data_IF_776942178931
#
_entry.id   IF_776942178931
#
_cell.length_a   1.000
_cell.length_b   1.000
_cell.length_c   1.000
_cell.angle_alpha   90.00
_cell.angle_beta   90.00
_cell.angle_gamma   90.00
#
_symmetry.space_group_name_H-M   'P 1'
#
loop_
_entity.id
_entity.type
_entity.pdbx_description
1 polymer ?
#
# COMPACT_ATOMS: atom_id res chain seq x y z
N UNK A 1 12.64 -26.00 1.20
CA UNK A 1 11.93 -25.08 1.69
C UNK A 1 10.77 -24.98 1.10
N UNK A 2 9.40 -24.33 1.70
CA UNK A 2 8.45 -23.72 0.53
C UNK A 2 9.25 -22.31 -0.08
N UNK A 3 8.80 -21.98 -1.17
CA UNK A 3 8.98 -20.87 -1.40
C UNK A 3 8.71 -19.60 -1.07
N UNK A 4 7.41 -19.54 -0.24
CA UNK A 4 6.99 -18.55 0.47
C UNK A 4 7.69 -18.32 1.87
N UNK A 5 7.99 -19.12 2.56
CA UNK A 5 8.98 -19.34 3.73
C UNK A 5 10.14 -18.83 2.89
N UNK A 6 10.84 -19.55 2.15
CA UNK A 6 12.23 -18.73 1.76
C UNK A 6 12.34 -17.39 1.76
N UNK A 7 11.12 -16.81 0.95
CA UNK A 7 10.96 -15.19 0.80
C UNK A 7 10.78 -14.42 2.19
N UNK A 8 10.10 -14.83 3.59
CA UNK A 8 9.78 -14.73 4.39
C UNK A 8 11.21 -14.40 5.44
N UNK A 9 11.73 -15.54 4.82
CA UNK A 9 13.24 -15.63 5.97
C UNK A 9 14.47 -14.27 5.27
N UNK A 10 14.27 -14.37 3.67
CA UNK A 10 15.21 -13.03 3.49
C UNK A 10 14.46 -11.81 3.80
N UNK A 11 13.37 -11.39 3.55
CA UNK A 11 12.97 -10.36 4.63
C UNK A 11 13.35 -10.21 5.80
N UNK A 12 13.16 -11.20 6.76
CA UNK A 12 13.63 -10.98 7.87
C UNK A 12 14.99 -11.01 8.39
N UNK A 13 15.78 -11.55 7.31
CA UNK A 13 17.49 -10.96 7.50
C UNK A 13 17.80 -9.75 6.58
N UNK A 14 17.03 -9.35 5.98
CA UNK A 14 17.03 -8.03 5.60
C UNK A 14 17.09 -7.37 6.28
N UNK A 15 15.91 -7.04 6.91
CA UNK A 15 15.28 -6.08 8.36
C UNK A 15 16.34 -6.15 9.22
N UNK A 16 16.98 -7.13 9.90
CA UNK A 16 17.82 -7.25 10.51
C UNK A 16 19.31 -6.76 9.91
N UNK A 17 19.76 -7.09 8.95
CA UNK A 17 20.92 -6.44 8.46
C UNK A 17 20.48 -4.85 8.43
N UNK A 18 19.63 -4.48 7.66
CA UNK A 18 19.43 -3.10 7.65
C UNK A 18 19.07 -2.18 9.01
N UNK A 19 18.74 -2.87 10.02
CA UNK A 19 18.67 -2.20 11.62
C UNK A 19 20.22 -2.13 11.92
N UNK A 20 20.85 -3.23 11.96
CA UNK A 20 22.32 -3.86 12.27
C UNK A 20 23.20 -2.14 11.71
N UNK A 21 23.58 -1.79 9.99
CA UNK A 21 23.67 -0.86 9.33
C UNK A 21 23.22 0.42 9.91
N UNK A 22 21.88 1.18 9.83
CA UNK A 22 21.57 1.93 10.15
C UNK A 22 21.84 2.28 11.66
N UNK A 23 22.32 1.35 12.48
CA UNK A 23 23.20 1.66 13.95
C UNK A 23 24.14 2.29 13.95
N UNK A 24 24.90 1.38 12.72
CA UNK A 24 26.34 1.84 12.66
C UNK A 24 26.99 3.13 12.09
N UNK A 25 25.79 3.78 11.44
CA UNK A 25 25.55 4.71 10.87
C UNK A 25 24.87 6.26 11.97
N UNK A 26 25.07 6.00 12.59
CA UNK A 26 24.18 7.04 14.45
C UNK A 26 25.45 7.32 14.49
N UNK A 27 25.54 8.76 14.78
CA UNK A 27 26.75 9.32 15.46
C UNK A 27 26.84 8.86 16.86
N UNK A 28 28.17 9.08 17.49
CA UNK A 28 28.50 8.31 18.69
C UNK A 28 28.22 8.71 20.02
N UNK A 29 27.32 10.42 19.65
CA UNK A 29 26.67 10.71 20.64
C UNK A 29 25.35 10.74 20.52
N UNK A 30 24.36 9.89 19.85
CA UNK A 30 23.28 9.44 19.45
C UNK A 30 22.42 9.77 20.57
N UNK A 31 22.48 9.02 21.86
CA UNK A 31 22.08 8.78 23.16
C UNK A 31 21.97 9.92 24.23
N UNK A 32 22.97 10.61 23.54
CA UNK A 32 22.68 12.34 24.58
C UNK A 32 22.02 13.60 23.59
N UNK A 33 21.48 13.00 22.30
CA UNK A 33 20.79 13.92 21.89
C UNK A 33 19.27 13.99 21.95
N UNK A 34 18.58 15.43 21.64
CA UNK A 34 17.22 15.75 21.64
C UNK A 34 16.13 14.78 21.06
N UNK A 35 15.78 14.44 21.24
CA UNK A 35 14.43 13.49 20.44
C UNK A 35 14.37 14.34 18.88
N UNK A 36 14.25 15.26 18.38
CA UNK A 36 14.45 16.03 17.45
C UNK A 36 15.65 15.50 16.02
N UNK A 37 16.51 15.74 17.58
CA UNK A 37 18.12 15.36 17.00
C UNK A 37 18.11 14.10 16.48
N UNK A 38 17.47 13.05 17.50
CA UNK A 38 17.54 11.21 17.21
C UNK A 38 16.76 11.38 16.05
N UNK A 39 15.94 11.83 15.71
CA UNK A 39 14.85 11.64 14.09
C UNK A 39 15.35 12.22 13.34
N UNK A 40 16.16 13.03 13.25
CA UNK A 40 17.05 13.99 12.21
C UNK A 40 17.82 13.10 12.09
N UNK A 41 19.29 12.19 12.85
CA UNK A 41 20.08 11.81 12.89
C UNK A 41 19.46 10.18 12.32
N UNK A 42 18.80 9.68 12.71
CA UNK A 42 17.97 8.11 11.90
C UNK A 42 17.42 8.67 10.63
N UNK A 43 16.98 9.62 10.39
CA UNK A 43 16.76 9.98 8.83
C UNK A 43 17.54 9.70 7.94
N UNK A 44 18.85 10.13 8.66
CA UNK A 44 20.28 10.70 7.86
C UNK A 44 20.87 9.30 7.87
N UNK A 45 20.82 8.51 8.73
CA UNK A 45 21.86 7.12 8.65
C UNK A 45 20.58 6.18 8.17
N UNK A 46 19.35 5.86 7.76
CA UNK A 46 18.44 5.33 6.77
C UNK A 46 18.83 5.80 5.58
N UNK A 47 18.65 6.81 5.04
CA UNK A 47 18.93 7.34 3.86
C UNK A 47 20.53 7.36 3.55
N UNK A 48 21.64 7.08 4.37
CA UNK A 48 22.85 6.74 4.35
C UNK A 48 23.15 5.34 4.27
N UNK A 49 22.31 4.31 4.48
CA UNK A 49 22.12 2.86 4.11
C UNK A 49 22.43 2.60 2.93
N UNK A 50 23.48 1.77 2.44
CA UNK A 50 23.93 1.16 1.01
C UNK A 50 23.03 0.19 0.97
N UNK A 51 22.19 -0.61 1.93
CA UNK A 51 21.07 -1.36 1.62
C UNK A 51 20.17 -0.84 1.06
N UNK A 52 19.49 0.08 1.82
CA UNK A 52 18.34 1.42 1.29
C UNK A 52 18.65 1.56 -0.06
N UNK A 53 19.43 1.94 -0.26
CA UNK A 53 20.08 2.88 -1.69
C UNK A 53 20.12 1.53 -3.12
N UNK A 54 20.13 0.77 -2.45
CA UNK A 54 20.51 -0.78 -3.17
C UNK A 54 18.90 -1.55 -3.98
N UNK A 55 18.24 -0.86 -2.59
CA UNK A 55 16.95 -1.46 -2.87
C UNK A 55 16.14 -0.38 -3.26
N UNK A 56 16.68 0.85 -3.42
CA UNK A 56 15.36 1.86 -3.96
C UNK A 56 15.91 1.64 -5.79
N UNK A 57 17.77 1.59 -6.12
CA UNK A 57 17.84 1.28 -7.17
C UNK A 57 17.24 0.04 -8.26
N UNK A 58 16.83 -0.75 -7.52
CA UNK A 58 16.17 -1.95 -7.59
C UNK A 58 14.51 -1.49 -8.16
N UNK A 59 14.10 -0.81 -6.70
CA UNK A 59 12.78 -0.05 -7.31
C UNK A 59 12.31 0.84 -8.48
N UNK A 60 13.37 1.67 -8.84
CA UNK A 60 13.81 2.70 -10.23
C UNK A 60 14.15 1.53 -11.50
N UNK A 61 14.50 0.32 -11.63
CA UNK A 61 15.04 -0.36 -12.86
C UNK A 61 13.65 -1.22 -12.36
N UNK A 62 13.17 -1.85 -11.80
CA UNK A 62 11.52 -2.65 -11.76
C UNK A 62 10.35 -1.67 -12.83
N UNK A 63 10.57 -0.32 -11.78
CA UNK A 63 9.59 0.54 -12.57
C UNK A 63 9.65 0.83 -14.13
N UNK A 64 10.94 1.15 -14.55
CA UNK A 64 11.54 1.59 -15.70
C UNK A 64 11.21 0.30 -16.67
N UNK A 65 10.84 -0.85 -15.95
CA UNK A 65 11.03 -2.16 -16.69
C UNK A 65 12.58 -3.03 -17.15
N UNK A 66 13.54 -3.17 -16.30
CA UNK A 66 14.23 -3.62 -16.50
C UNK A 66 13.94 -5.68 -15.96
N UNK A 67 14.14 -6.07 -17.39
CA UNK A 67 13.82 -7.77 -17.56
C UNK A 67 14.19 -8.15 -16.31
N UNK A 68 15.60 -8.59 -16.36
CA UNK A 68 16.17 -9.03 -14.93
C UNK A 68 15.55 -9.04 -13.56
N UNK A 69 15.25 -7.90 -13.15
CA UNK A 69 14.81 -7.32 -11.90
C UNK A 69 12.76 -7.91 -12.32
N UNK A 70 12.45 -7.43 -13.28
CA UNK A 70 10.56 -8.08 -13.41
C UNK A 70 10.83 -9.38 -13.02
N UNK A 71 11.58 -10.22 -14.12
CA UNK A 71 11.99 -11.92 -13.87
C UNK A 71 12.12 -11.91 -12.65
N UNK A 72 12.77 -11.79 -11.87
CA UNK A 72 13.42 -12.02 -10.04
C UNK A 72 11.95 -11.72 -9.41
N UNK A 73 11.27 -10.53 -9.87
CA UNK A 73 10.33 -10.40 -9.09
C UNK A 73 8.78 -11.50 -8.98
N UNK A 74 8.41 -11.68 -10.19
CA UNK A 74 7.70 -12.38 -10.89
C UNK A 74 7.44 -13.67 -10.46
N UNK A 75 9.18 -14.15 -10.03
CA UNK A 75 9.47 -15.70 -9.95
C UNK A 75 9.14 -15.76 -8.26
N UNK A 76 9.94 -14.53 -7.14
CA UNK A 76 9.44 -14.84 -5.85
C UNK A 76 7.82 -14.63 -5.89
N UNK A 77 7.21 -13.85 -6.78
CA UNK A 77 5.84 -13.49 -5.99
C UNK A 77 4.99 -15.17 -6.39
N UNK A 78 5.27 -15.50 -7.70
CA UNK A 78 4.89 -17.17 -8.03
C UNK A 78 5.33 -17.78 -6.66
N UNK A 79 6.75 -18.16 -6.36
CA UNK A 79 6.85 -18.94 -4.84
C UNK A 79 5.64 -18.80 -3.73
N UNK A 80 5.48 -17.33 -3.62
CA UNK A 80 4.79 -17.12 -2.44
C UNK A 80 3.09 -17.52 -3.00
N UNK A 81 2.79 -17.71 -4.33
CA UNK A 81 1.47 -17.71 -4.88
C UNK A 81 1.35 -19.34 -4.26
N UNK A 82 2.36 -20.07 -5.12
CA UNK A 82 1.93 -21.47 -5.00
C UNK A 82 1.91 -22.00 -3.67
N UNK A 83 2.63 -21.23 -2.64
CA UNK A 83 2.48 -21.39 -0.64
C UNK A 83 0.99 -21.16 -0.10
N UNK A 84 0.29 -20.10 -0.29
CA UNK A 84 -0.71 -19.59 -0.32
C UNK A 84 -2.06 -20.44 -1.00
N UNK A 85 -1.33 -21.28 -2.14
CA UNK A 85 -2.90 -22.02 -2.88
C UNK A 85 -2.72 -23.37 -2.41
N UNK A 86 -1.39 -23.76 -1.49
CA UNK A 86 -1.51 -25.14 -0.80
C UNK A 86 -2.01 -24.69 0.85
N UNK A 87 -2.17 -23.53 1.16
CA UNK A 87 -2.52 -23.21 2.24
C UNK A 87 -4.20 -23.05 2.29
N UNK A 88 -4.18 -22.23 1.06
CA UNK A 88 -6.40 -22.62 0.64
C UNK A 88 -6.95 -23.53 0.76
N UNK A 89 -6.00 -24.70 -0.23
CA UNK A 89 -6.69 -25.94 -0.15
C UNK A 89 -6.21 -26.69 1.04
N UNK A 90 -5.77 -26.44 1.97
CA UNK A 90 -5.57 -27.01 3.56
C UNK A 90 -6.50 -26.34 4.41
N UNK A 91 -7.06 -25.32 4.12
CA UNK A 91 -8.10 -24.80 4.57
C UNK A 91 -9.33 -25.04 3.86
N UNK A 92 -9.83 -25.33 2.69
CA UNK A 92 -10.52 -25.93 2.02
C UNK A 92 -11.52 -24.65 1.38
N UNK A 93 -10.46 -24.11 1.11
CA UNK A 93 -10.83 -22.40 0.50
C UNK A 93 -10.45 -22.37 -1.01
N UNK A 94 -11.56 -21.83 -1.92
CA UNK A 94 -11.32 -21.36 -2.87
C UNK A 94 -12.13 -20.10 -3.36
N UNK A 95 -11.38 -19.52 -4.55
CA UNK A 95 -11.48 -18.05 -4.83
C UNK A 95 -12.20 -18.11 -6.66
N UNK A 96 -13.26 -17.37 -6.46
CA UNK A 96 -13.83 -17.57 -7.62
C UNK A 96 -12.89 -16.73 -8.95
N UNK A 97 -11.87 -15.42 -8.02
CA UNK A 97 -11.36 -14.45 -8.81
C UNK A 97 -10.31 -14.33 -7.83
N UNK A 98 -8.94 -13.63 -8.12
CA UNK A 98 -8.03 -13.20 -7.29
C UNK A 98 -7.20 -11.91 -8.13
N UNK A 99 -7.48 -10.87 -7.61
CA UNK A 99 -6.55 -9.45 -7.92
C UNK A 99 -5.35 -9.22 -7.18
N UNK A 100 -4.42 -8.62 -8.26
CA UNK A 100 -2.95 -8.90 -7.56
C UNK A 100 -2.55 -6.97 -8.06
N UNK A 101 -2.29 -6.72 -7.35
CA UNK A 101 -1.86 -5.48 -6.26
C UNK A 101 -1.44 -4.58 -7.75
N UNK A 102 -0.43 -5.54 -8.37
CA UNK A 102 0.27 -4.93 -9.70
C UNK A 102 -0.67 -5.01 -10.71
N UNK A 103 -1.77 -5.01 -10.89
CA UNK A 103 -2.51 -5.09 -12.21
C UNK A 103 -3.48 -3.86 -12.01
N UNK A 104 -3.55 -3.45 -10.11
CA UNK A 104 -4.52 -2.57 -10.03
C UNK A 104 -4.03 -1.07 -9.49
N UNK A 105 -3.27 -1.33 -8.99
CA UNK A 105 -2.67 0.12 -8.60
C UNK A 105 -2.84 1.44 -9.68
N UNK A 106 -2.74 1.36 -10.75
CA UNK A 106 -3.06 1.81 -11.89
C UNK A 106 -4.47 2.86 -11.96
N UNK A 107 -5.42 1.85 -11.43
CA UNK A 107 -7.25 2.13 -11.42
C UNK A 107 -7.33 3.11 -10.63
N UNK A 108 -6.40 3.36 -9.79
CA UNK A 108 -7.19 4.13 -8.45
C UNK A 108 -6.43 5.81 -9.06
N UNK A 109 -5.45 6.06 -10.01
CA UNK A 109 -4.93 7.26 -10.22
C UNK A 109 -6.26 7.64 -11.09
N UNK A 110 -7.01 6.92 -12.26
CA UNK A 110 -8.13 6.98 -13.20
C UNK A 110 -9.40 7.71 -11.97
N UNK A 111 -9.53 7.36 -11.41
CA UNK A 111 -10.26 7.69 -9.96
C UNK A 111 -10.08 8.81 -9.36
N UNK A 112 -8.95 8.82 -9.08
CA UNK A 112 -8.53 10.42 -8.49
C UNK A 112 -8.30 11.70 -9.62
N UNK A 113 -8.16 11.26 -11.25
CA UNK A 113 -8.44 12.61 -11.89
C UNK A 113 -9.98 12.63 -11.94
N UNK A 114 -10.91 11.91 -11.26
CA UNK A 114 -11.96 12.09 -12.37
C UNK A 114 -12.38 12.83 -10.65
N UNK A 115 -12.07 12.53 -9.34
CA UNK A 115 -12.28 13.01 -8.07
C UNK A 115 -11.71 14.89 -8.09
N UNK A 116 -10.84 15.14 -8.89
CA UNK A 116 -9.96 16.19 -9.18
C UNK A 116 -10.93 17.10 -9.94
N UNK A 117 -11.59 16.80 -11.32
CA UNK A 117 -12.72 17.01 -12.44
C UNK A 117 -13.98 17.68 -11.68
N UNK A 118 -14.07 16.74 -10.39
CA UNK A 118 -15.40 16.88 -9.86
C UNK A 118 -15.24 17.97 -8.98
N UNK A 119 -14.02 18.16 -8.58
CA UNK A 119 -13.63 19.23 -7.18
C UNK A 119 -13.92 18.28 -5.73
N UNK A 120 -14.23 17.48 -5.91
CA UNK A 120 -14.01 16.61 -4.53
C UNK A 120 -12.93 16.16 -4.07
N UNK A 121 -11.96 16.25 -4.73
CA UNK A 121 -10.52 15.98 -4.50
C UNK A 121 -9.82 17.21 -4.59
N UNK A 122 -8.95 17.80 -3.82
CA UNK A 122 -8.39 19.13 -4.41
C UNK A 122 -6.59 18.66 -4.71
N UNK A 123 -5.72 19.39 -4.92
CA UNK A 123 -4.34 19.17 -4.93
C UNK A 123 -3.98 20.13 -4.26
N UNK A 124 -2.84 20.49 -3.32
CA UNK A 124 -1.88 20.86 -2.65
C UNK A 124 -0.95 21.71 -3.64
N UNK A 125 0.14 22.76 -3.23
CA UNK A 125 0.89 23.28 -3.63
C UNK A 125 1.93 22.32 -3.50
N UNK A 126 2.24 21.54 -2.60
CA UNK A 126 3.34 20.48 -3.08
C UNK A 126 3.02 19.29 -4.12
N UNK A 127 2.08 19.05 -5.05
CA UNK A 127 1.69 18.67 -6.38
C UNK A 127 0.88 17.41 -5.54
N UNK A 128 0.51 17.26 -4.27
CA UNK A 128 -0.07 15.70 -3.43
C UNK A 128 -2.00 16.15 -3.62
N UNK A 129 -2.18 15.17 -3.45
CA UNK A 129 -3.82 14.91 -3.76
C UNK A 129 -4.38 14.62 -2.41
N UNK A 130 -5.51 15.61 -2.29
CA UNK A 130 -6.27 15.20 -0.80
C UNK A 130 -7.48 15.29 -1.04
N UNK A 131 -8.30 14.52 -0.15
CA UNK A 131 -9.95 14.90 0.03
C UNK A 131 -9.96 15.15 1.68
N UNK A 132 -10.69 15.82 1.59
CA UNK A 132 -11.08 16.75 3.01
C UNK A 132 -12.04 16.13 3.43
N UNK A 133 -12.52 15.83 4.31
CA UNK A 133 -13.23 15.10 5.02
C UNK A 133 -13.86 14.80 6.74
N UNK A 134 -13.31 16.26 6.78
CA UNK A 134 -13.10 16.82 7.90
C UNK A 134 -14.45 17.27 8.75
N UNK A 135 -15.60 17.97 7.59
CA UNK A 135 -16.84 17.76 7.85
C UNK A 135 -17.81 16.53 8.26
N UNK A 136 -17.28 15.58 8.17
CA UNK A 136 -17.95 14.54 8.52
C UNK A 136 -17.19 13.84 9.86
N UNK A 137 -16.62 14.35 10.24
CA UNK A 137 -15.55 13.47 12.01
C UNK A 137 -14.67 13.25 11.54
N UNK A 138 -13.91 13.17 10.22
CA UNK A 138 -12.63 12.24 9.96
C UNK A 138 -11.57 13.29 9.61
N UNK A 139 -10.50 13.11 9.06
CA UNK A 139 -9.43 13.66 9.07
C UNK A 139 -9.80 14.05 7.26
N UNK A 140 -8.54 14.65 7.02
CA UNK A 140 -8.09 14.97 5.74
C UNK A 140 -7.23 13.36 4.87
N UNK A 141 -8.00 13.13 4.17
CA UNK A 141 -6.95 11.43 3.51
C UNK A 141 -6.20 12.02 2.57
N UNK A 142 -4.55 11.92 2.26
CA UNK A 142 -4.00 11.57 1.24
C UNK A 142 -4.10 10.64 -0.10
N UNK A 143 -4.43 10.56 -1.20
CA UNK A 143 -4.95 10.12 -2.15
C UNK A 143 -3.23 9.89 -3.12
N UNK A 144 -2.62 11.04 -3.54
CA UNK A 144 -1.16 10.82 -3.95
C UNK A 144 -0.73 11.37 -3.75
N UNK A 145 0.58 11.12 -3.49
CA UNK A 145 2.01 11.88 -2.73
C UNK A 145 2.33 13.04 -3.89
N UNK A 146 3.16 14.08 -3.50
CA UNK A 146 3.81 15.18 -3.98
C UNK A 146 4.38 14.53 -5.19
N UNK A 147 5.20 13.41 -5.70
CA UNK A 147 5.78 12.87 -6.87
C UNK A 147 4.53 11.82 -7.58
N UNK A 148 3.35 12.46 -7.26
CA UNK A 148 2.04 11.45 -8.26
C UNK A 148 2.18 9.91 -7.74
N UNK A 149 3.02 9.23 -7.21
CA UNK A 149 2.30 8.09 -6.80
C UNK A 149 1.29 7.76 -5.42
N UNK A 150 1.07 6.86 -5.60
CA UNK A 150 -0.25 6.01 -5.23
C UNK A 150 0.09 5.84 -3.60
N UNK A 151 -1.07 6.16 -2.31
CA UNK A 151 -0.84 5.00 -1.34
C UNK A 151 -1.95 4.12 -1.55
N UNK A 152 -1.97 3.40 -0.45
CA UNK A 152 -2.97 2.31 -0.61
C UNK A 152 -4.61 2.59 -0.36
N UNK A 153 -5.09 3.64 0.03
CA UNK A 153 -6.60 4.12 -0.26
C UNK A 153 -6.62 4.28 -1.57
N UNK A 154 -5.41 4.89 -2.94
CA UNK A 154 -5.92 4.68 -4.16
C UNK A 154 -5.96 3.89 -4.87
N UNK A 155 -5.43 2.32 -4.44
CA UNK A 155 -5.70 1.24 -4.52
C UNK A 155 -6.69 0.78 -4.31
N UNK A 156 -7.17 0.84 -3.22
CA UNK A 156 -8.38 0.58 -3.11
C UNK A 156 -9.53 0.96 -3.74
N UNK A 157 -9.58 2.24 -3.97
CA UNK A 157 -10.73 3.21 -4.54
C UNK A 157 -10.87 2.45 -6.01
N UNK A 158 -9.45 1.90 -6.65
CA UNK A 158 -9.73 1.65 -8.13
C UNK A 158 -9.94 0.03 -7.76
N UNK A 159 -9.79 -0.93 -7.29
CA UNK A 159 -9.89 -2.09 -6.73
C UNK A 159 -11.61 -2.10 -6.48
N UNK A 160 -11.95 -1.56 -5.63
CA UNK A 160 -13.72 -1.37 -5.47
C UNK A 160 -14.60 -1.10 -6.54
N UNK A 161 -13.95 -0.25 -7.50
CA UNK A 161 -14.35 0.29 -8.36
C UNK A 161 -14.34 -0.89 -10.14
N UNK A 162 -13.80 -1.68 -9.52
CA UNK A 162 -13.09 -2.67 -10.39
C UNK A 162 -14.44 -3.81 -10.40
N UNK A 163 -14.31 -4.47 -8.98
CA UNK A 163 -15.03 -5.48 -8.52
C UNK A 163 -16.77 -4.96 -8.16
N UNK A 164 -16.68 -3.90 -8.20
CA UNK A 164 -18.34 -2.97 -8.94
C UNK A 164 -18.67 -3.61 -10.20
N UNK A 165 -17.46 -3.26 -11.23
CA UNK A 165 -18.00 -2.80 -12.63
C UNK A 165 -18.16 -4.09 -13.05
N UNK A 166 -17.15 -5.36 -12.01
CA UNK A 166 -17.48 -6.67 -13.29
C UNK A 166 -18.73 -7.46 -12.04
N UNK A 167 -19.08 -7.33 -11.43
CA UNK A 167 -20.17 -7.91 -10.39
C UNK A 167 -21.43 -7.37 -10.20
N UNK A 168 -21.59 -6.12 -10.31
CA UNK A 168 -22.67 -5.54 -9.81
C UNK A 168 -23.47 -5.69 -8.84
N UNK A 169 -22.10 -5.91 -7.47
CA UNK A 169 -22.60 -6.91 -6.50
C UNK A 169 -23.79 -5.78 -5.71
N UNK A 170 -25.08 -6.60 -4.81
CA UNK A 170 -25.85 -5.63 -3.85
C UNK A 170 -25.05 -5.22 -3.09
N UNK A 171 -23.82 -5.62 -2.03
CA UNK A 171 -22.87 -5.70 -1.14
C UNK A 171 -21.53 -6.08 -1.57
N UNK A 172 -20.53 -5.59 -0.93
CA UNK A 172 -19.39 -5.78 -1.47
C UNK A 172 -18.82 -5.55 0.09
N UNK A 173 -18.43 -6.96 0.54
CA UNK A 173 -18.18 -7.32 1.66
C UNK A 173 -16.24 -7.48 2.10
N UNK A 174 -15.76 -6.64 3.01
CA UNK A 174 -14.20 -6.63 3.36
C UNK A 174 -14.43 -7.74 4.55
N UNK A 175 -12.82 -8.68 4.34
CA UNK A 175 -13.07 -9.42 6.00
C UNK A 175 -11.68 -9.14 6.02
N UNK A 176 -11.54 -8.19 7.03
CA UNK A 176 -10.24 -7.68 7.22
C UNK A 176 -10.13 -7.30 8.73
N UNK A 177 -8.87 -7.02 8.82
CA UNK A 177 -8.36 -6.82 11.05
C UNK A 177 -9.14 -5.57 11.21
N UNK A 178 -9.74 -5.86 12.72
CA UNK A 178 -10.80 -4.49 13.44
C UNK A 178 -9.66 -2.96 13.15
N UNK A 179 -8.19 -3.16 12.70
CA UNK A 179 -7.25 -1.82 12.73
C UNK A 179 -7.63 -1.38 11.59
N UNK A 180 -8.22 -1.79 10.72
CA UNK A 180 -8.58 -1.35 9.22
C UNK A 180 -9.70 -0.53 9.62
N UNK A 181 -10.84 -0.47 10.25
CA UNK A 181 -12.58 -0.11 10.58
C UNK A 181 -11.78 1.85 10.55
N UNK A 182 -11.10 2.19 10.32
CA UNK A 182 -11.32 3.74 9.49
C UNK A 182 -10.55 4.11 8.69
N UNK A 183 -9.95 2.92 7.62
CA UNK A 183 -9.69 3.26 5.99
C UNK A 183 -11.05 2.66 5.73
N UNK A 184 -11.98 1.80 5.69
CA UNK A 184 -13.04 1.13 5.38
C UNK A 184 -13.49 2.36 5.12
N UNK A 185 -14.05 3.18 6.23
CA UNK A 185 -15.33 4.18 6.40
C UNK A 185 -14.61 5.38 5.32
N UNK A 186 -13.10 5.67 5.86
CA UNK A 186 -12.87 6.58 4.53
C UNK A 186 -13.25 5.91 3.24
N UNK A 187 -13.12 4.95 3.07
CA UNK A 187 -12.86 4.24 1.54
C UNK A 187 -14.40 4.53 1.01
N UNK A 188 -15.26 4.32 1.90
CA UNK A 188 -16.80 4.44 1.77
C UNK A 188 -17.49 5.96 1.64
N UNK A 189 -16.25 6.96 1.66
CA UNK A 189 -17.00 8.47 2.38
C UNK A 189 -16.71 8.80 1.25
N UNK A 190 -15.03 8.67 0.35
CA UNK A 190 -14.71 8.65 -0.63
C UNK A 190 -15.59 8.67 -2.07
N UNK A 191 -15.78 7.12 -2.34
CA UNK A 191 -16.72 6.61 -3.20
C UNK A 191 -17.85 7.55 -3.19
N UNK A 192 -18.69 7.40 -2.05
CA UNK A 192 -20.07 8.07 -1.92
C UNK A 192 -19.87 9.71 -2.87
N UNK A 193 -18.69 10.43 -2.45
CA UNK A 193 -18.07 11.92 -2.54
C UNK A 193 -18.01 12.15 -4.23
N UNK A 194 -17.49 11.28 -4.59
CA UNK A 194 -17.72 10.61 -6.18
C UNK A 194 -18.52 10.31 -6.95
N UNK A 195 -19.34 10.10 -6.23
CA UNK A 195 -20.93 9.88 -7.00
C UNK A 195 -21.16 8.65 -7.46
N UNK A 196 -20.04 7.55 -6.12
CA UNK A 196 -20.41 6.36 -6.06
C UNK A 196 -21.40 5.27 -5.60
N UNK A 197 -22.48 5.74 -5.52
CA UNK A 197 -23.87 5.50 -3.96
C UNK A 197 -23.69 3.99 -3.35
N UNK A 198 -23.57 3.26 -4.60
CA UNK A 198 -22.83 1.53 -4.16
C UNK A 198 -21.71 1.30 -2.86
N UNK A 199 -20.98 2.88 -3.13
CA UNK A 199 -20.12 2.81 -1.77
C UNK A 199 -20.83 2.51 -0.53
N UNK A 200 -22.10 3.04 -0.77
CA UNK A 200 -22.49 2.72 0.91
C UNK A 200 -22.72 1.17 1.16
N UNK A 201 -22.90 0.37 -0.18
CA UNK A 201 -23.14 -0.85 0.33
C UNK A 201 -21.80 -1.86 0.38
N UNK A 202 -20.70 -0.81 0.98
CA UNK A 202 -19.63 -1.85 1.23
C UNK A 202 -19.56 -1.76 3.05
N UNK A 203 -19.16 -2.96 3.28
CA UNK A 203 -19.57 -3.36 4.51
C UNK A 203 -17.95 -4.18 4.74
N UNK A 204 -17.35 -3.51 5.82
CA UNK A 204 -16.26 -3.83 6.59
C UNK A 204 -16.77 -5.09 7.43
N UNK A 205 -16.52 -6.35 7.43
CA UNK A 205 -16.31 -7.81 8.56
C UNK A 205 -15.25 -7.44 9.14
N UNK A 206 -15.26 -6.81 10.43
CA UNK A 206 -13.70 -6.47 10.96
C UNK A 206 -13.81 -8.18 11.60
N UNK A 207 -12.51 -8.54 12.24
CA UNK A 207 -12.37 -9.49 12.95
C UNK A 207 -10.99 -9.03 13.93
N UNK A 208 -10.57 -9.18 15.60
CA UNK A 208 -9.50 -9.46 15.96
C UNK A 208 -9.90 -10.38 17.17
#
# INVERSE_FOLDING_TARGET
KKGDHLIGDFYVLFDKHYKEEVKQLLPANYDELSDEEKEKAKATAEENSVLMQETREMLRKWEAGDEEIRQLWETMNQWVYDGFDVTYDRLGVAFEKIYYESQTYLLGKKTVNEGLEKNVLYRREDGSVWCDLRNEGLDEKLLLRRDGTSVYMTQDLGTAQLRYEEYQPKKLIYVVGNEQNYHFDVLKRILVRLGYEWGNDIEHLSYG
#
